data_IF_453627148587
#
_entry.id   IF_453627148587
#
_cell.length_a   1.000
_cell.length_b   1.000
_cell.length_c   1.000
_cell.angle_alpha   90.00
_cell.angle_beta   90.00
_cell.angle_gamma   90.00
#
_symmetry.space_group_name_H-M   'P 1'
#
loop_
_entity.id
_entity.type
_entity.pdbx_description
1 polymer ?
#
# COMPACT_ATOMS: atom_id res chain seq x y z
N UNK A 1 20.85 11.99 -1.91
CA UNK A 1 20.19 11.71 -1.32
C UNK A 1 19.30 11.65 0.11
N UNK A 2 20.36 12.17 0.93
CA UNK A 2 20.58 12.36 2.54
C UNK A 2 19.46 13.85 2.73
N UNK A 3 19.54 14.64 2.00
CA UNK A 3 18.98 15.77 2.04
C UNK A 3 17.18 15.35 2.31
N UNK A 4 16.38 14.60 1.09
CA UNK A 4 15.44 14.71 0.88
C UNK A 4 15.04 13.66 1.63
N UNK A 5 15.73 12.23 2.67
CA UNK A 5 15.23 12.16 3.66
C UNK A 5 15.51 12.60 5.02
N UNK A 6 16.09 13.50 5.19
CA UNK A 6 16.19 14.46 6.66
C UNK A 6 15.11 15.40 6.80
N UNK A 7 14.62 15.73 5.26
CA UNK A 7 13.68 17.27 5.20
C UNK A 7 12.21 16.41 5.21
N UNK A 8 11.92 15.23 5.08
CA UNK A 8 10.79 14.27 4.99
C UNK A 8 10.60 13.72 6.76
N UNK A 9 11.84 13.72 7.37
CA UNK A 9 12.21 12.86 8.63
C UNK A 9 12.05 11.41 8.34
N UNK A 10 12.38 10.57 7.60
CA UNK A 10 12.30 9.90 7.08
C UNK A 10 13.29 9.12 6.68
N UNK A 11 13.89 7.72 7.70
CA UNK A 11 15.08 6.68 7.03
C UNK A 11 15.33 6.66 5.35
N UNK A 12 16.24 6.85 5.42
CA UNK A 12 17.13 6.18 4.11
C UNK A 12 18.35 5.68 3.68
N UNK A 13 18.78 4.62 3.57
CA UNK A 13 20.22 4.30 3.06
C UNK A 13 20.94 5.37 2.16
N UNK A 14 21.67 5.91 2.54
CA UNK A 14 23.10 6.22 1.97
C UNK A 14 23.83 5.33 0.92
N UNK A 15 23.99 6.00 -0.14
CA UNK A 15 25.00 5.18 -1.46
C UNK A 15 25.75 5.65 -1.69
N UNK A 16 26.79 5.72 -2.42
CA UNK A 16 27.93 5.90 -2.98
C UNK A 16 27.28 7.08 -4.58
N UNK A 17 28.06 7.75 -4.99
CA UNK A 17 27.51 8.06 -6.22
C UNK A 17 28.20 7.04 -7.49
N UNK A 18 29.27 6.41 -7.08
CA UNK A 18 29.72 5.39 -8.25
C UNK A 18 28.64 4.11 -8.04
N UNK A 19 28.29 3.80 -6.98
CA UNK A 19 27.56 2.41 -6.85
C UNK A 19 25.88 3.00 -7.64
N UNK A 20 25.22 4.34 -7.92
CA UNK A 20 24.53 4.85 -7.95
C UNK A 20 24.91 4.89 -9.71
N UNK A 21 25.72 5.12 -10.46
CA UNK A 21 26.43 5.33 -11.43
C UNK A 21 26.24 4.13 -11.97
N UNK A 22 26.70 2.70 -11.21
CA UNK A 22 26.49 1.35 -11.46
C UNK A 22 25.10 0.89 -12.17
N UNK A 23 24.20 1.30 -10.74
CA UNK A 23 22.90 0.95 -11.38
C UNK A 23 22.35 1.71 -12.84
N UNK A 24 22.30 2.49 -12.72
CA UNK A 24 22.36 3.39 -14.08
C UNK A 24 22.81 2.58 -15.05
N UNK A 25 23.78 2.01 -15.61
CA UNK A 25 24.99 1.28 -16.04
C UNK A 25 24.11 0.26 -16.25
N UNK A 26 23.86 -0.53 -15.18
CA UNK A 26 23.28 -1.79 -15.39
C UNK A 26 22.10 -2.20 -15.82
N UNK A 27 21.37 -0.62 -16.25
CA UNK A 27 19.60 -0.89 -16.53
C UNK A 27 18.88 -0.78 -15.74
N UNK A 28 19.35 -0.47 -14.48
CA UNK A 28 18.34 -1.15 -13.14
C UNK A 28 17.93 0.49 -12.43
N UNK A 29 17.67 1.65 -13.31
CA UNK A 29 17.48 2.90 -12.77
C UNK A 29 16.23 3.71 -13.48
N UNK A 30 14.97 4.09 -12.98
CA UNK A 30 14.31 5.31 -13.51
C UNK A 30 15.07 6.58 -13.21
N UNK A 31 15.03 7.74 -13.70
CA UNK A 31 15.44 8.96 -14.05
C UNK A 31 14.34 9.83 -14.65
N UNK A 32 13.26 10.48 -13.60
CA UNK A 32 12.31 11.75 -14.72
C UNK A 32 13.39 12.83 -14.44
N UNK A 33 13.11 13.30 -15.88
CA UNK A 33 13.55 14.76 -16.56
C UNK A 33 12.49 15.36 -16.95
N UNK A 34 12.22 16.36 -17.20
CA UNK A 34 11.10 17.19 -17.71
C UNK A 34 11.93 17.67 -19.48
N UNK A 35 10.89 18.15 -20.39
CA UNK A 35 11.48 17.94 -21.52
C UNK A 35 13.18 18.87 -21.32
N UNK A 36 13.17 19.86 -20.83
CA UNK A 36 14.38 20.60 -20.66
C UNK A 36 15.51 20.51 -20.09
N UNK A 37 15.28 18.82 -19.61
CA UNK A 37 16.53 17.92 -19.22
C UNK A 37 16.60 18.48 -17.96
N UNK A 38 15.67 19.35 -17.28
CA UNK A 38 16.11 19.32 -15.71
C UNK A 38 15.53 18.41 -14.57
N UNK A 39 16.19 17.99 -14.13
CA UNK A 39 16.19 16.76 -13.17
C UNK A 39 14.75 16.55 -12.21
N UNK A 40 14.24 15.65 -12.12
CA UNK A 40 12.83 15.53 -11.42
C UNK A 40 12.96 14.48 -10.26
N UNK A 41 13.32 13.43 -10.43
CA UNK A 41 13.34 12.45 -9.69
C UNK A 41 14.12 11.09 -10.12
N UNK A 42 14.29 9.99 -9.33
CA UNK A 42 15.12 9.11 -8.84
C UNK A 42 14.62 7.78 -8.67
N UNK A 43 14.92 6.50 -9.12
CA UNK A 43 14.76 5.29 -8.07
C UNK A 43 15.43 4.10 -8.90
N UNK A 44 16.08 3.19 -8.39
CA UNK A 44 16.35 2.08 -8.48
C UNK A 44 16.09 0.49 -8.59
N UNK A 45 16.42 -0.38 -8.41
CA UNK A 45 16.36 -1.66 -8.89
C UNK A 45 17.35 -2.55 -7.59
N UNK A 46 17.38 -2.72 -6.28
CA UNK A 46 18.51 -3.66 -5.77
C UNK A 46 18.03 -5.12 -6.07
N UNK A 47 18.58 -6.27 -5.99
CA UNK A 47 18.39 -7.73 -6.71
C UNK A 47 19.48 -8.57 -5.37
N UNK A 48 18.36 -9.34 -4.53
CA UNK A 48 19.23 -10.32 -3.93
C UNK A 48 18.56 -11.74 -4.73
N UNK A 49 19.46 -12.80 -3.76
CA UNK A 49 19.06 -14.35 -3.86
C UNK A 49 18.74 -14.71 -4.54
N UNK A 50 19.66 -14.49 -5.92
CA UNK A 50 20.13 -14.27 -7.93
C UNK A 50 18.94 -13.72 -8.20
N UNK A 51 18.11 -12.94 -7.62
CA UNK A 51 17.01 -12.53 -8.35
C UNK A 51 15.90 -12.65 -7.85
N UNK A 52 15.66 -13.87 -6.83
CA UNK A 52 14.10 -13.91 -6.17
C UNK A 52 13.64 -12.89 -5.71
N UNK A 53 14.31 -12.31 -4.96
CA UNK A 53 13.73 -11.01 -4.25
C UNK A 53 14.61 -9.56 -5.11
N UNK A 54 13.77 -8.47 -5.03
CA UNK A 54 13.95 -7.32 -5.73
C UNK A 54 13.68 -6.41 -4.91
N UNK A 55 13.98 -5.37 -4.53
CA UNK A 55 13.66 -3.78 -3.81
C UNK A 55 14.06 -2.68 -4.88
N UNK A 56 12.44 -1.68 -4.99
CA UNK A 56 12.30 -0.19 -5.82
C UNK A 56 12.64 0.22 -4.71
N UNK A 57 14.73 0.83 -4.70
CA UNK A 57 14.98 1.39 -3.56
C UNK A 57 15.58 2.74 -4.28
N UNK A 58 15.71 3.81 -3.31
CA UNK A 58 16.23 5.17 -3.55
C UNK A 58 15.16 6.14 -4.07
N UNK A 59 13.58 5.80 -3.80
CA UNK A 59 12.93 6.67 -4.33
C UNK A 59 12.60 8.17 -3.89
N UNK A 60 13.18 9.71 -4.94
CA UNK A 60 13.47 10.88 -4.54
C UNK A 60 13.04 11.36 -5.73
N UNK A 61 12.10 12.26 -5.00
CA UNK A 61 11.79 13.65 -5.94
C UNK A 61 12.17 15.00 -5.51
N UNK A 62 12.75 16.23 -6.59
CA UNK A 62 13.39 17.10 -6.15
C UNK A 62 12.16 18.01 -5.25
N UNK A 63 12.85 18.89 -4.69
CA UNK A 63 11.52 20.09 -3.92
C UNK A 63 10.63 20.21 -4.37
N UNK A 64 10.76 21.14 -5.83
CA UNK A 64 10.11 22.05 -6.66
C UNK A 64 8.96 20.74 -7.40
N UNK A 65 9.37 19.60 -7.08
CA UNK A 65 8.32 18.75 -8.20
C UNK A 65 7.49 17.62 -7.43
N UNK A 66 8.04 17.66 -5.79
CA UNK A 66 6.58 17.33 -4.92
C UNK A 66 5.45 17.60 -4.73
N UNK A 67 4.52 16.34 -3.97
CA UNK A 67 2.95 16.53 -4.77
C UNK A 67 2.67 17.15 -5.97
N UNK A 68 3.09 16.80 -6.96
CA UNK A 68 2.78 16.63 -8.20
C UNK A 68 2.03 15.05 -8.98
N UNK A 69 2.40 14.46 -8.47
CA UNK A 69 2.08 13.00 -8.66
C UNK A 69 3.26 12.35 -9.01
N UNK A 70 4.34 13.20 -9.76
CA UNK A 70 5.71 12.27 -9.73
C UNK A 70 5.91 11.40 -9.26
N UNK A 71 5.83 11.18 -8.18
CA UNK A 71 6.81 9.97 -6.93
C UNK A 71 6.15 8.75 -7.31
N UNK A 72 4.69 9.00 -8.02
CA UNK A 72 4.02 7.67 -8.07
C UNK A 72 4.29 7.01 -9.29
N UNK A 73 4.50 7.72 -10.13
CA UNK A 73 4.88 7.67 -11.61
C UNK A 73 5.91 7.13 -11.71
N UNK A 74 7.19 7.75 -11.20
CA UNK A 74 8.57 6.78 -11.34
C UNK A 74 8.33 5.81 -10.46
N UNK A 75 7.81 5.26 -8.88
CA UNK A 75 7.31 4.17 -8.88
C UNK A 75 6.66 2.84 -9.67
N UNK A 76 5.47 3.16 -10.27
CA UNK A 76 4.92 2.83 -11.38
C UNK A 76 6.01 2.23 -12.31
N UNK A 77 6.76 3.18 -12.69
CA UNK A 77 7.70 2.96 -14.11
C UNK A 77 8.49 1.79 -13.61
N UNK A 78 9.20 2.36 -12.14
CA UNK A 78 10.50 1.15 -11.88
C UNK A 78 9.79 -0.41 -11.36
N UNK A 79 8.51 -0.58 -11.02
CA UNK A 79 7.76 -1.51 -10.54
C UNK A 79 7.53 -2.16 -11.98
N UNK A 80 6.98 -1.44 -12.85
CA UNK A 80 7.10 -2.59 -14.46
C UNK A 80 8.62 -2.55 -14.77
N UNK A 81 9.75 -2.23 -14.81
CA UNK A 81 10.55 -2.27 -15.09
C UNK A 81 11.01 -3.43 -14.56
N UNK A 82 10.71 -3.16 -13.21
CA UNK A 82 11.18 -4.93 -11.89
C UNK A 82 10.73 -6.48 -12.90
N UNK A 83 9.14 -5.89 -13.18
CA UNK A 83 8.29 -6.90 -13.03
C UNK A 83 8.95 -7.55 -14.40
N UNK A 84 9.57 -6.66 -15.71
CA UNK A 84 10.58 -7.14 -16.96
C UNK A 84 11.54 -7.59 -16.69
N UNK A 85 12.44 -7.47 -16.04
CA UNK A 85 13.65 -8.04 -15.44
C UNK A 85 13.78 -8.99 -14.87
N UNK A 86 12.62 -8.92 -14.11
CA UNK A 86 12.45 -10.08 -12.67
C UNK A 86 11.19 -10.45 -12.56
N UNK A 87 10.41 -11.10 -13.34
CA UNK A 87 9.18 -12.30 -13.76
C UNK A 87 8.68 -12.78 -12.35
N UNK A 88 9.83 -13.49 -11.75
CA UNK A 88 9.36 -14.27 -11.01
C UNK A 88 9.89 -13.69 -9.59
N UNK A 89 10.27 -12.63 -9.63
CA UNK A 89 10.82 -11.91 -7.94
C UNK A 89 9.51 -11.25 -7.22
N UNK A 90 9.89 -11.27 -6.46
CA UNK A 90 9.51 -10.90 -4.90
C UNK A 90 10.01 -10.01 -4.93
N UNK A 91 8.49 -8.46 -5.00
CA UNK A 91 9.02 -7.17 -4.92
C UNK A 91 8.48 -6.93 -3.42
N UNK A 92 9.73 -6.39 -2.95
CA UNK A 92 9.49 -6.26 -1.52
C UNK A 92 9.91 -4.11 -1.20
N UNK A 93 9.22 -3.83 -0.15
CA UNK A 93 9.56 -1.67 0.08
C UNK A 93 9.39 -1.89 1.68
N UNK A 94 10.67 -1.23 2.19
CA UNK A 94 10.61 -0.73 3.13
C UNK A 94 10.55 1.10 3.81
N UNK A 95 9.71 0.99 3.92
CA UNK A 95 9.31 3.06 4.24
C UNK A 95 8.75 3.07 5.39
N UNK A 96 9.20 4.05 6.14
CA UNK A 96 8.35 4.85 7.72
C UNK A 96 7.13 5.94 6.89
N UNK A 97 6.96 6.30 5.43
CA UNK A 97 6.99 7.21 4.63
C UNK A 97 4.72 6.97 4.38
N UNK A 98 4.31 7.26 4.90
CA UNK A 98 2.28 7.40 4.43
C UNK A 98 2.36 7.39 3.27
N UNK A 99 2.73 8.24 2.76
CA UNK A 99 2.87 8.74 0.82
C UNK A 99 3.37 7.23 -0.01
N UNK A 100 4.23 6.76 0.50
CA UNK A 100 5.30 5.69 -0.02
C UNK A 100 4.70 4.32 0.48
N UNK A 101 3.76 4.37 1.62
CA UNK A 101 2.94 3.33 1.69
C UNK A 101 2.00 3.14 0.89
N UNK A 102 0.94 4.77 0.75
CA UNK A 102 0.00 4.59 -0.08
C UNK A 102 0.13 3.92 -1.65
N UNK A 103 1.29 4.88 -2.07
CA UNK A 103 1.86 3.90 -3.60
C UNK A 103 1.90 2.65 -3.17
N UNK A 104 2.68 2.00 -2.19
CA UNK A 104 2.52 0.17 -2.46
C UNK A 104 1.82 -0.68 -2.48
N UNK A 105 0.84 -0.08 -1.74
CA UNK A 105 -1.06 -0.47 -1.69
C UNK A 105 -1.38 -0.25 -2.91
N UNK A 106 -0.97 0.81 -4.04
CA UNK A 106 -1.73 0.58 -5.16
C UNK A 106 -1.82 -0.20 -6.06
N UNK A 107 -0.13 -0.31 -6.08
CA UNK A 107 0.85 -1.02 -6.42
C UNK A 107 0.50 -2.81 -6.68
N UNK A 108 -0.12 -3.10 -5.49
CA UNK A 108 -0.28 -4.57 -4.92
C UNK A 108 -0.03 -4.96 -4.08
N UNK A 109 1.34 -4.50 -3.30
CA UNK A 109 1.80 -4.90 -2.11
C UNK A 109 1.28 -5.01 -0.54
N UNK A 110 1.25 -5.48 -0.34
CA UNK A 110 0.72 -6.17 1.37
C UNK A 110 1.58 -6.13 2.23
N UNK A 111 0.96 -5.48 3.38
CA UNK A 111 2.16 -5.44 4.75
C UNK A 111 2.46 -7.17 4.88
N UNK A 112 3.62 -7.03 5.36
CA UNK A 112 4.21 -8.58 5.74
C UNK A 112 5.22 -8.53 6.93
N UNK A 113 5.67 -9.72 7.30
CA UNK A 113 6.39 -9.63 8.75
C UNK A 113 8.09 -9.83 8.21
N UNK A 114 8.58 -9.46 8.96
CA UNK A 114 10.37 -9.26 8.41
C UNK A 114 10.51 -10.39 8.16
N UNK A 115 10.34 -11.39 8.85
CA UNK A 115 10.32 -12.95 8.07
C UNK A 115 10.21 -13.62 6.90
N UNK A 116 9.38 -12.71 5.95
CA UNK A 116 9.02 -13.35 4.97
C UNK A 116 10.07 -12.30 3.89
N UNK A 117 10.79 -10.97 4.17
CA UNK A 117 11.72 -10.61 3.27
C UNK A 117 12.80 -11.93 3.31
N UNK A 118 14.01 -11.15 2.52
CA UNK A 118 15.00 -11.38 2.47
C UNK A 118 16.29 -12.01 3.15
N UNK A 119 16.77 -12.93 3.43
CA UNK A 119 17.45 -13.40 4.49
C UNK A 119 18.95 -12.83 4.37
N UNK A 120 19.38 -12.38 3.65
CA UNK A 120 20.43 -12.24 2.26
C UNK A 120 21.20 -10.86 3.08
N UNK A 121 22.66 -10.73 3.97
CA UNK A 121 22.92 -9.92 4.56
C UNK A 121 23.53 -9.26 4.19
N UNK A 122 23.56 -8.79 2.46
CA UNK A 122 23.76 -7.55 1.45
C UNK A 122 23.00 -6.67 1.98
N UNK A 123 21.88 -7.37 1.98
CA UNK A 123 20.50 -6.23 2.17
C UNK A 123 20.42 -5.70 3.26
N UNK A 124 21.10 -6.58 4.10
CA UNK A 124 20.65 -5.73 5.93
C UNK A 124 22.18 -5.07 5.92
N UNK A 125 23.06 -5.08 5.17
CA UNK A 125 24.29 -4.11 4.93
C UNK A 125 23.48 -2.96 4.50
N UNK A 126 23.10 -2.88 3.41
CA UNK A 126 21.94 -1.70 3.00
C UNK A 126 21.50 -0.68 4.20
N UNK A 127 21.10 -1.42 5.18
CA UNK A 127 20.44 -0.85 6.26
C UNK A 127 21.48 -0.01 7.01
N UNK A 128 22.61 -0.10 7.03
CA UNK A 128 23.45 0.44 8.25
C UNK A 128 23.77 1.92 8.49
N UNK A 129 23.42 2.55 6.99
CA UNK A 129 23.78 4.05 7.18
C UNK A 129 22.13 4.52 7.44
N UNK A 130 20.92 3.96 7.79
CA UNK A 130 20.36 4.56 8.41
C UNK A 130 19.90 4.52 9.27
N UNK A 131 19.25 5.60 9.86
CA UNK A 131 19.28 6.73 11.05
C UNK A 131 18.16 5.13 12.37
N UNK A 132 17.52 4.42 11.67
CA UNK A 132 17.34 3.34 12.73
C UNK A 132 17.97 1.88 12.57
N UNK A 133 19.48 2.10 12.24
CA UNK A 133 20.01 0.35 11.77
C UNK A 133 19.98 0.00 13.31
N UNK A 134 20.29 0.80 14.41
CA UNK A 134 20.92 0.34 15.84
C UNK A 134 18.89 -0.52 16.02
N UNK A 135 18.16 -0.11 16.08
CA UNK A 135 16.93 -0.35 16.29
C UNK A 135 16.58 -1.89 15.52
N UNK A 136 16.89 -1.98 14.30
CA UNK A 136 16.84 -3.29 14.01
C UNK A 136 17.34 -4.21 14.09
N UNK A 137 19.22 -3.82 15.07
CA UNK A 137 20.14 -5.05 15.18
C UNK A 137 19.53 -5.46 16.86
N UNK A 138 19.22 -4.65 17.75
CA UNK A 138 18.45 -4.64 18.93
C UNK A 138 17.27 -5.77 18.84
N UNK A 139 16.50 -5.37 17.66
CA UNK A 139 15.57 -6.64 17.44
C UNK A 139 16.32 -8.14 16.69
N UNK A 140 17.55 -8.34 16.44
CA UNK A 140 17.89 -9.23 15.69
C UNK A 140 17.02 -9.21 14.56
N UNK A 141 17.17 -8.32 13.48
CA UNK A 141 16.68 -8.05 12.05
C UNK A 141 14.61 -8.45 11.69
N UNK A 142 14.44 -8.85 12.93
CA UNK A 142 12.97 -9.40 13.06
C UNK A 142 11.85 -8.36 12.95
N UNK A 143 12.71 -7.34 13.29
CA UNK A 143 11.72 -5.64 12.79
C UNK A 143 12.66 -4.42 13.09
N UNK A 144 11.68 -3.43 12.23
CA UNK A 144 12.27 -2.53 12.45
C UNK A 144 10.71 -0.85 12.83
N UNK A 145 11.30 0.37 12.77
CA UNK A 145 10.81 1.35 12.68
C UNK A 145 9.92 1.58 11.12
N UNK A 146 10.43 1.28 10.10
CA UNK A 146 9.96 0.67 8.39
C UNK A 146 8.80 -0.66 8.52
N UNK A 147 7.48 -0.25 8.11
CA UNK A 147 6.73 -0.95 7.23
C UNK A 147 7.37 -2.12 6.36
N UNK A 148 7.18 -3.25 6.68
CA UNK A 148 7.71 -4.16 5.20
C UNK A 148 6.12 -4.27 4.40
N UNK A 149 6.65 -4.05 3.54
CA UNK A 149 5.58 -4.51 2.50
C UNK A 149 5.97 -5.47 1.34
N UNK A 150 5.06 -6.32 0.44
CA UNK A 150 5.67 -7.42 -0.32
C UNK A 150 4.96 -7.37 -1.25
N UNK A 151 5.08 -7.54 -2.45
CA UNK A 151 4.32 -8.10 -3.51
C UNK A 151 4.94 -9.18 -4.41
N UNK A 152 3.95 -10.21 -3.76
CA UNK A 152 4.46 -11.66 -4.35
C UNK A 152 3.43 -12.17 -5.87
N UNK A 153 4.29 -12.17 -6.95
CA UNK A 153 3.39 -12.23 -8.33
C UNK A 153 2.63 -13.36 -8.53
N UNK A 154 3.09 -14.52 -7.78
CA UNK A 154 2.32 -15.74 -7.90
C UNK A 154 0.96 -15.45 -7.24
N UNK A 155 1.06 -15.22 -5.97
CA UNK A 155 -0.24 -14.37 -5.50
C UNK A 155 -1.38 -13.67 -5.68
N UNK A 156 -0.83 -12.66 -6.69
CA UNK A 156 -1.56 -12.03 -7.72
C UNK A 156 -2.14 -12.25 -8.37
N UNK A 157 -1.70 -13.23 -9.23
CA UNK A 157 -2.16 -13.90 -10.35
C UNK A 157 -3.15 -15.05 -9.83
N UNK A 158 -2.80 -15.54 -8.45
CA UNK A 158 -3.76 -16.59 -7.86
C UNK A 158 -5.06 -15.62 -7.83
N UNK A 159 -5.05 -14.36 -7.31
CA UNK A 159 -6.10 -13.01 -6.76
C UNK A 159 -7.10 -12.49 -8.10
N UNK A 160 -6.31 -12.65 -9.07
CA UNK A 160 -7.14 -12.31 -10.52
C UNK A 160 -7.31 -13.38 -10.56
N UNK A 161 -6.99 -14.54 -10.94
CA UNK A 161 -7.75 -15.52 -11.50
C UNK A 161 -9.32 -16.05 -10.56
N UNK A 162 -8.96 -15.85 -9.11
CA UNK A 162 -10.14 -15.93 -8.83
C UNK A 162 -11.41 -15.23 -8.90
N UNK A 163 -10.77 -13.72 -8.96
CA UNK A 163 -11.60 -12.73 -8.86
C UNK A 163 -12.82 -12.84 -10.38
N UNK A 164 -12.17 -12.97 -11.76
CA UNK A 164 -12.33 -13.76 -13.27
C UNK A 164 -13.98 -13.90 -12.56
N UNK A 165 -13.38 -15.31 -11.89
CA UNK A 165 -14.62 -16.85 -11.37
C UNK A 165 -15.79 -16.27 -10.71
N UNK A 166 -15.29 -15.14 -10.14
CA UNK A 166 -16.96 -14.67 -9.32
C UNK A 166 -17.70 -13.05 -9.81
N UNK A 167 -17.05 -12.79 -11.47
CA UNK A 167 -18.31 -12.03 -12.07
C UNK A 167 -19.31 -12.56 -12.35
N UNK A 168 -20.07 -12.23 -11.64
CA UNK A 168 -21.76 -12.52 -11.90
C UNK A 168 -22.31 -12.09 -13.20
N UNK A 169 -22.69 -13.20 -14.22
CA UNK A 169 -23.46 -12.33 -15.22
C UNK A 169 -24.54 -11.97 -14.82
N UNK A 170 -25.53 -11.03 -15.97
CA UNK A 170 -26.25 -10.81 -15.63
C UNK A 170 -27.44 -12.09 -15.93
N UNK A 171 -27.44 -12.74 -16.34
CA UNK A 171 -28.27 -13.82 -16.76
C UNK A 171 -27.65 -15.22 -15.95
N UNK A 172 -27.40 -15.27 -14.82
CA UNK A 172 -26.22 -16.48 -13.59
C UNK A 172 -27.70 -17.05 -13.34
N UNK A 173 -27.77 -18.47 -13.81
CA UNK A 173 -28.22 -19.75 -13.22
C UNK A 173 -27.43 -19.91 -11.88
N UNK A 174 -28.35 -19.66 -11.25
CA UNK A 174 -28.00 -20.11 -9.60
C UNK A 174 -27.25 -21.18 -9.42
N UNK A 175 -25.86 -22.00 -9.61
CA UNK A 175 -25.72 -23.37 -8.95
C UNK A 175 -25.83 -23.11 -7.31
N UNK A 176 -26.69 -24.16 -6.70
CA UNK A 176 -27.01 -24.18 -5.48
C UNK A 176 -25.77 -24.80 -4.72
N UNK A 177 -24.53 -24.04 -4.75
CA UNK A 177 -23.88 -24.93 -3.48
C UNK A 177 -23.80 -25.17 -2.81
N UNK A 178 -23.92 -26.39 -1.97
CA UNK A 178 -23.90 -27.42 -0.47
C UNK A 178 -23.82 -26.36 0.57
N UNK A 179 -25.15 -25.66 1.23
CA UNK A 179 -24.96 -24.86 2.08
C UNK A 179 -23.96 -25.39 3.17
N UNK A 180 -22.80 -24.72 3.53
CA UNK A 180 -22.25 -25.38 4.81
C UNK A 180 -22.87 -25.13 5.66
N UNK A 181 -23.47 -25.61 6.50
CA UNK A 181 -24.20 -25.71 7.69
C UNK A 181 -23.49 -24.63 8.50
N UNK A 182 -23.76 -23.14 8.74
CA UNK A 182 -23.20 -22.34 9.39
C UNK A 182 -23.96 -22.74 10.62
N UNK A 183 -23.56 -23.60 11.93
CA UNK A 183 -24.44 -23.81 13.00
C UNK A 183 -23.78 -22.69 14.14
N UNK A 184 -24.26 -21.46 13.81
CA UNK A 184 -24.02 -20.28 14.83
C UNK A 184 -25.30 -19.31 14.91
N UNK A 185 -25.83 -19.31 16.07
CA UNK A 185 -27.10 -18.16 15.86
C UNK A 185 -27.20 -16.67 15.40
N UNK A 186 -27.97 -16.42 14.46
CA UNK A 186 -27.12 -15.01 13.21
C UNK A 186 -28.58 -14.61 14.15
N UNK A 187 -29.25 -14.50 15.35
CA UNK A 187 -30.28 -13.67 15.81
C UNK A 187 -29.99 -12.65 16.09
N UNK A 188 -28.75 -12.40 16.58
CA UNK A 188 -27.93 -11.04 16.17
C UNK A 188 -27.84 -10.18 15.27
N UNK A 189 -27.42 -10.59 14.22
CA UNK A 189 -27.19 -10.68 12.97
C UNK A 189 -28.84 -9.86 12.24
N UNK A 190 -29.15 -11.33 12.31
CA UNK A 190 -31.28 -10.55 12.38
C UNK A 190 -31.90 -9.44 13.08
N UNK A 191 -31.06 -9.16 13.83
CA UNK A 191 -32.01 -8.48 14.56
C UNK A 191 -31.26 -6.63 14.01
N UNK A 192 -30.13 -6.63 14.14
CA UNK A 192 -29.70 -6.07 13.81
C UNK A 192 -29.68 -5.59 12.13
N UNK A 193 -29.90 -6.42 11.40
CA UNK A 193 -30.45 -5.83 9.81
C UNK A 193 -31.98 -5.07 10.16
N UNK A 194 -32.70 -5.85 10.39
CA UNK A 194 -34.10 -5.27 11.27
C UNK A 194 -33.99 -3.77 11.56
N UNK A 195 -33.36 -3.86 12.74
CA UNK A 195 -32.85 -2.46 13.27
C UNK A 195 -32.39 -1.42 12.41
N UNK A 196 -31.21 -1.29 11.56
CA UNK A 196 -30.80 -0.98 10.23
C UNK A 196 -32.08 -0.39 9.39
N UNK A 197 -32.77 -1.68 8.83
CA UNK A 197 -33.94 -1.26 7.65
C UNK A 197 -34.81 -0.31 8.57
N UNK A 198 -34.89 -0.29 9.91
CA UNK A 198 -36.18 0.14 10.65
C UNK A 198 -35.70 1.85 10.67
N UNK A 199 -34.04 2.47 10.54
CA UNK A 199 -33.69 3.56 10.91
C UNK A 199 -33.91 3.95 9.74
N UNK A 200 -33.23 3.37 8.38
CA UNK A 200 -33.14 4.01 7.41
C UNK A 200 -34.56 3.92 6.29
N UNK A 201 -35.32 3.39 6.36
CA UNK A 201 -36.57 3.32 5.86
C UNK A 201 -37.49 4.24 6.39
N UNK A 202 -37.57 5.06 7.77
CA UNK A 202 -38.50 6.09 8.13
C UNK A 202 -38.09 7.35 7.76
N UNK A 203 -38.52 7.74 6.06
CA UNK A 203 -38.75 8.74 5.92
C UNK A 203 -39.76 9.43 6.72
N UNK A 204 -39.96 10.54 7.05
CA UNK A 204 -41.02 11.03 7.80
C UNK A 204 -41.98 11.55 6.62
N UNK A 205 -43.08 11.17 6.54
CA UNK A 205 -44.05 12.08 5.62
C UNK A 205 -44.54 13.10 6.06
N UNK A 206 -43.72 13.96 5.63
CA UNK A 206 -44.39 15.28 5.35
C UNK A 206 -45.61 15.47 5.09
N UNK A 207 -46.86 15.67 6.00
CA UNK A 207 -48.10 16.56 5.92
C UNK A 207 -47.80 17.52 6.00
N UNK A 208 -49.04 18.27 5.03
CA UNK A 208 -48.69 19.97 4.62
C UNK A 208 -49.71 20.32 6.08
N UNK A 209 -49.62 21.51 6.20
CA UNK A 209 -50.55 22.33 7.29
C UNK A 209 -51.47 21.95 8.19
N UNK A 210 -51.25 22.77 9.51
CA UNK A 210 -51.54 23.84 10.36
C UNK A 210 -51.03 24.03 12.25
N UNK A 211 -51.13 25.31 12.17
CA UNK A 211 -50.30 25.76 13.20
C UNK A 211 -50.86 25.41 14.37
N UNK A 212 -48.98 25.22 14.87
CA UNK A 212 -49.29 26.20 16.62
C UNK A 212 -48.32 25.50 17.46
N UNK A 213 -47.48 26.38 17.69
CA UNK A 213 -46.60 26.74 18.90
C UNK A 213 -46.95 25.17 20.26
N UNK A 214 -45.41 24.81 20.02
CA UNK A 214 -44.55 24.97 21.51
C UNK A 214 -43.89 23.64 21.63
N UNK A 215 -42.38 24.23 21.86
CA UNK A 215 -41.07 22.94 22.41
C UNK A 215 -40.96 21.38 22.62
N UNK A 216 -40.84 20.49 21.82
CA UNK A 216 -39.60 19.53 22.59
C UNK A 216 -38.60 18.95 21.62
N UNK A 217 -37.00 19.78 22.59
CA UNK A 217 -36.34 18.59 22.19
C UNK A 217 -35.98 17.45 21.53
N UNK A 218 -35.12 17.65 20.45
CA UNK A 218 -34.83 16.53 19.09
C UNK A 218 -33.32 16.11 19.85
N UNK A 219 -33.56 14.33 20.41
CA UNK A 219 -32.96 13.51 21.11
C UNK A 219 -31.52 13.22 19.74
N UNK A 220 -31.41 13.97 18.85
CA UNK A 220 -30.88 13.90 17.24
C UNK A 220 -29.31 14.59 17.49
N UNK A 221 -29.00 15.32 18.95
CA UNK A 221 -27.62 15.76 19.05
C UNK A 221 -26.59 14.67 19.70
N UNK A 222 -26.94 13.57 20.07
CA UNK A 222 -25.81 12.40 21.05
C UNK A 222 -25.41 11.18 20.07
N UNK A 223 -25.26 11.72 18.80
CA UNK A 223 -24.66 10.74 18.19
C UNK A 223 -23.35 11.01 16.96
N UNK A 224 -22.65 12.27 17.12
CA UNK A 224 -21.57 12.56 16.54
C UNK A 224 -20.54 12.77 17.70
N UNK A 225 -19.68 12.17 18.18
CA UNK A 225 -18.43 11.79 18.96
C UNK A 225 -18.10 10.32 19.62
N UNK A 226 -17.97 9.57 18.19
CA UNK A 226 -16.43 8.93 18.72
C UNK A 226 -15.97 8.43 17.31
#
# INVERSE_FOLDING_TARGET
MEESAKARGTGIAKRSPDYIQMKIQEDKAVIAVTNDGTWVGFCYIEAWEHGKYVANSGLIVSPAFRKSGVAKQIKQKIFELSRQKYPDAKIFGLTTGLAVMKINSELGYEPVTYSELTNDEEFWKGCQSCVNYEILMSKGRKNCMCTAMLYDPAEAAKKEADQVKTVVTPEGHLHTRHKRHLKEDLSLFERWVRFKQFVLLQTPKKKEGEQNNEKKNSILSLFFFW
#
